data_IF_825199936442
#
_entry.id   IF_825199936442
#
_cell.length_a   1.000
_cell.length_b   1.000
_cell.length_c   1.000
_cell.angle_alpha   90.00
_cell.angle_beta   90.00
_cell.angle_gamma   90.00
#
_symmetry.space_group_name_H-M   'P 1'
#
loop_
_entity.id
_entity.type
_entity.pdbx_description
1 polymer ?
#
# COMPACT_ATOMS: atom_id res chain seq x y z
N UNK A 1 -21.61 5.04 11.26
CA UNK A 1 -21.21 5.43 12.35
C UNK A 1 -19.41 5.44 11.96
N UNK A 2 -18.39 4.20 12.30
CA UNK A 2 -17.49 4.01 12.09
C UNK A 2 -16.64 4.61 11.15
N UNK A 3 -17.90 5.09 9.43
CA UNK A 3 -16.59 6.00 8.68
C UNK A 3 -16.68 7.54 9.43
N UNK A 4 -17.77 7.80 9.91
CA UNK A 4 -17.14 9.43 10.73
C UNK A 4 -16.37 9.63 11.39
N UNK A 5 -15.89 8.30 12.67
CA UNK A 5 -15.05 8.40 13.07
C UNK A 5 -13.99 8.01 13.05
N UNK A 6 -14.20 7.72 12.15
CA UNK A 6 -12.90 6.82 11.16
C UNK A 6 -12.01 8.34 10.52
N UNK A 7 -12.50 9.73 10.41
CA UNK A 7 -12.66 10.42 9.20
C UNK A 7 -12.17 11.82 10.34
N UNK A 8 -13.31 11.53 11.66
CA UNK A 8 -12.12 12.55 13.17
C UNK A 8 -10.82 11.86 13.37
N UNK A 9 -10.83 10.82 13.30
CA UNK A 9 -9.66 10.53 14.08
C UNK A 9 -8.30 10.96 12.99
N UNK A 10 -8.51 10.53 11.65
CA UNK A 10 -7.55 11.16 10.42
C UNK A 10 -7.48 12.60 10.70
N UNK A 11 -8.72 13.18 10.76
CA UNK A 11 -7.97 14.60 10.67
C UNK A 11 -7.49 15.06 12.19
N UNK A 12 -7.23 14.08 13.15
CA UNK A 12 -7.21 14.72 14.45
C UNK A 12 -5.52 14.11 14.60
N UNK A 13 -5.21 13.06 13.42
CA UNK A 13 -3.97 12.93 13.59
C UNK A 13 -3.07 13.31 11.93
N UNK A 14 -3.70 13.99 11.26
CA UNK A 14 -3.33 14.57 10.09
C UNK A 14 -1.60 15.04 10.27
N UNK A 15 -1.16 15.39 11.32
CA UNK A 15 0.24 15.53 11.28
C UNK A 15 1.08 14.62 11.21
N UNK A 16 0.48 13.12 11.84
CA UNK A 16 1.15 12.06 11.09
C UNK A 16 1.36 11.97 10.01
N UNK A 17 0.14 12.03 8.86
CA UNK A 17 0.70 12.11 7.59
C UNK A 17 1.58 12.60 6.73
N UNK A 18 2.50 13.91 7.61
CA UNK A 18 3.19 14.48 7.16
C UNK A 18 4.58 13.82 7.50
N UNK A 19 4.85 13.58 8.72
CA UNK A 19 6.09 12.61 9.17
C UNK A 19 5.97 11.13 8.80
N UNK A 20 4.85 10.61 8.19
CA UNK A 20 5.10 9.03 7.22
C UNK A 20 5.35 9.21 6.00
N UNK A 21 5.11 10.93 5.26
CA UNK A 21 5.46 11.50 4.16
C UNK A 21 7.26 11.25 4.33
N UNK A 22 7.37 11.66 5.23
CA UNK A 22 8.98 12.41 5.11
C UNK A 22 9.76 10.88 5.42
N UNK A 23 9.15 10.22 6.07
CA UNK A 23 10.24 8.71 6.16
C UNK A 23 10.17 7.70 5.01
N UNK A 24 8.52 7.77 4.01
CA UNK A 24 8.57 6.81 2.80
C UNK A 24 9.58 7.91 2.06
N UNK A 25 9.88 9.28 1.81
CA UNK A 25 10.80 9.61 0.92
C UNK A 25 11.91 9.60 1.22
N UNK A 26 12.54 9.50 2.52
CA UNK A 26 14.03 8.17 2.89
C UNK A 26 14.23 7.17 2.45
N UNK A 27 13.04 6.44 2.72
CA UNK A 27 12.94 4.90 1.88
C UNK A 27 12.99 4.98 0.46
N UNK A 28 12.15 5.95 -0.16
CA UNK A 28 11.96 6.15 -1.84
C UNK A 28 13.57 6.37 -2.18
N UNK A 29 14.17 7.04 -1.79
CA UNK A 29 15.90 7.22 -1.65
C UNK A 29 16.75 6.45 -1.61
N UNK A 30 16.81 5.74 -0.94
CA UNK A 30 17.52 4.34 -0.40
C UNK A 30 16.87 2.89 -1.35
N UNK A 31 15.61 3.03 -1.89
CA UNK A 31 15.00 2.10 -2.74
C UNK A 31 15.64 2.05 -4.08
N UNK A 32 15.55 3.68 -4.69
CA UNK A 32 16.24 4.00 -5.63
C UNK A 32 17.56 3.34 -6.30
N UNK A 33 18.48 3.71 -4.83
CA UNK A 33 19.85 3.86 -4.84
C UNK A 33 20.42 2.24 -5.09
N UNK A 34 19.39 1.80 -4.05
CA UNK A 34 19.75 -0.08 -4.27
C UNK A 34 18.95 -0.92 -5.44
N UNK A 35 17.98 -0.17 -6.60
CA UNK A 35 17.68 -0.22 -7.75
C UNK A 35 18.22 -0.40 -8.27
N UNK A 36 18.62 1.29 -8.71
CA UNK A 36 19.98 1.66 -9.33
C UNK A 36 21.23 0.60 -9.46
N UNK A 37 22.11 0.11 -8.33
CA UNK A 37 22.78 -0.56 -8.28
C UNK A 37 22.74 -1.68 -9.03
N UNK A 38 21.34 -2.84 -9.22
CA UNK A 38 21.39 -3.41 -9.90
C UNK A 38 21.29 -3.73 -11.08
N UNK A 39 20.08 -2.01 -11.59
CA UNK A 39 20.13 -1.77 -12.71
C UNK A 39 20.84 -1.89 -13.54
N UNK A 40 21.94 -0.89 -13.10
CA UNK A 40 23.14 -0.37 -14.09
C UNK A 40 24.10 -1.02 -14.33
N UNK A 41 24.24 -1.85 -13.90
CA UNK A 41 25.55 -3.05 -13.89
C UNK A 41 24.63 -3.85 -15.49
N UNK A 42 23.03 -4.09 -15.60
CA UNK A 42 22.55 -5.09 -16.29
C UNK A 42 22.30 -4.37 -17.75
N UNK A 43 22.06 -2.46 -17.68
CA UNK A 43 22.41 -1.94 -18.70
C UNK A 43 23.43 -2.23 -19.47
N UNK A 44 24.34 -1.56 -18.47
CA UNK A 44 25.99 -1.22 -18.88
C UNK A 44 26.47 -3.07 -19.61
N UNK A 45 25.73 -3.92 -19.31
CA UNK A 45 26.22 -5.39 -19.79
C UNK A 45 25.53 -5.33 -21.62
N UNK A 46 24.72 -4.26 -21.53
CA UNK A 46 23.39 -4.39 -23.02
C UNK A 46 24.00 -3.26 -23.59
N UNK A 47 25.12 -2.79 -23.15
CA UNK A 47 25.49 -1.42 -24.27
C UNK A 47 26.27 -1.69 -25.17
N UNK A 48 26.73 -2.98 -25.58
CA UNK A 48 27.84 -3.65 -26.63
C UNK A 48 26.21 -4.52 -27.42
N UNK A 49 25.08 -4.28 -27.37
CA UNK A 49 23.87 -5.44 -27.85
C UNK A 49 23.35 -4.42 -28.96
N UNK A 50 23.45 -5.11 -30.28
CA UNK A 50 23.03 -4.15 -31.22
C UNK A 50 21.38 -3.86 -31.06
N UNK A 51 20.91 -4.86 -30.73
CA UNK A 51 19.30 -4.96 -30.17
C UNK A 51 18.69 -3.55 -29.05
N UNK A 52 19.70 -3.78 -27.98
CA UNK A 52 19.83 -2.39 -27.35
C UNK A 52 20.17 -0.93 -27.62
N UNK A 53 21.27 -0.85 -28.24
CA UNK A 53 21.80 0.37 -29.13
C UNK A 53 20.17 0.87 -29.73
N UNK A 54 19.95 0.12 -30.76
CA UNK A 54 18.59 0.38 -31.57
C UNK A 54 17.54 0.77 -31.05
N UNK A 55 17.01 -0.18 -30.05
CA UNK A 55 16.12 0.52 -29.48
C UNK A 55 15.73 1.80 -29.02
N UNK A 56 17.54 1.77 -27.84
CA UNK A 56 17.17 3.36 -27.44
C UNK A 56 17.55 4.31 -28.17
N UNK A 57 18.09 4.37 -29.62
CA UNK A 57 18.05 5.39 -30.89
C UNK A 57 16.61 5.47 -31.02
N UNK A 58 15.72 4.21 -31.13
CA UNK A 58 14.23 4.56 -31.74
C UNK A 58 13.57 5.26 -30.58
N UNK A 59 13.79 4.90 -29.80
CA UNK A 59 12.92 5.62 -28.35
C UNK A 59 13.72 7.43 -28.16
N UNK A 60 15.05 8.15 -28.97
CA UNK A 60 15.35 8.89 -28.50
C UNK A 60 14.73 9.88 -29.89
N UNK A 61 14.73 8.81 -30.80
CA UNK A 61 14.33 9.50 -32.15
C UNK A 61 12.57 9.85 -32.11
N UNK A 62 11.92 9.17 -31.45
CA UNK A 62 10.48 9.53 -31.30
C UNK A 62 10.20 10.46 -29.76
N UNK A 63 11.41 10.74 -28.74
CA UNK A 63 11.40 11.76 -28.18
C UNK A 63 11.68 13.25 -28.67
N UNK A 64 12.59 13.51 -29.49
CA UNK A 64 12.74 14.23 -30.45
C UNK A 64 11.80 15.16 -31.23
N UNK A 65 11.13 13.96 -31.85
CA UNK A 65 10.19 14.42 -32.64
C UNK A 65 9.19 14.98 -31.80
N UNK A 66 8.86 14.06 -30.53
CA UNK A 66 7.49 14.62 -30.27
C UNK A 66 8.12 16.19 -29.23
N UNK A 67 9.19 16.59 -29.27
CA UNK A 67 9.58 17.59 -28.47
C UNK A 67 9.66 19.04 -29.62
N UNK A 68 9.85 18.25 -30.89
CA UNK A 68 9.89 19.24 -31.86
C UNK A 68 8.42 19.43 -32.60
N UNK A 69 7.09 18.80 -31.94
CA UNK A 69 5.97 18.97 -32.06
C UNK A 69 5.86 18.07 -33.52
N UNK A 70 6.25 17.18 -34.20
CA UNK A 70 6.07 16.70 -35.56
C UNK A 70 5.88 15.20 -35.15
N UNK A 71 3.75 15.25 -35.40
CA UNK A 71 3.03 13.50 -34.78
C UNK A 71 3.05 12.55 -36.46
N UNK A 72 3.59 13.43 -37.69
CA UNK A 72 3.12 12.45 -38.14
C UNK A 72 3.78 10.95 -38.76
N UNK A 73 4.90 11.03 -38.06
CA UNK A 73 5.94 9.91 -37.60
C UNK A 73 5.80 8.72 -36.45
N UNK A 74 4.76 9.04 -35.81
CA UNK A 74 4.65 8.22 -34.84
C UNK A 74 4.26 7.05 -34.14
N UNK A 75 3.69 6.41 -35.64
CA UNK A 75 2.70 5.17 -35.76
C UNK A 75 3.98 4.34 -36.20
N UNK A 76 5.10 4.83 -37.11
CA UNK A 76 6.29 4.03 -37.37
C UNK A 76 7.29 4.18 -36.26
N UNK A 77 7.34 5.17 -35.26
CA UNK A 77 8.45 4.71 -34.52
C UNK A 77 7.60 3.99 -33.49
N UNK A 78 6.33 3.60 -33.17
CA UNK A 78 5.73 2.30 -32.15
C UNK A 78 6.12 1.16 -33.07
N UNK A 79 6.21 1.15 -34.19
CA UNK A 79 6.30 -0.32 -35.07
C UNK A 79 7.67 -0.60 -34.94
N UNK A 80 8.75 0.62 -35.14
CA UNK A 80 10.22 0.13 -35.13
C UNK A 80 10.76 0.37 -33.45
N UNK A 81 9.79 0.78 -32.54
CA UNK A 81 10.44 0.26 -30.82
C UNK A 81 9.79 -1.01 -30.67
N UNK A 82 8.62 -1.48 -31.19
CA UNK A 82 8.09 -2.35 -31.32
C UNK A 82 8.83 -3.80 -31.85
N UNK A 83 9.93 -3.84 -32.82
CA UNK A 83 10.40 -4.19 -32.92
C UNK A 83 11.91 -4.42 -32.77
N UNK A 84 11.89 -3.35 -31.91
CA UNK A 84 13.60 -3.48 -31.39
C UNK A 84 13.61 -3.75 -30.25
N UNK A 85 12.59 -4.06 -29.50
CA UNK A 85 12.18 -4.43 -28.00
C UNK A 85 12.02 -6.13 -28.31
N UNK A 86 11.03 -6.17 -29.33
CA UNK A 86 11.22 -7.76 -29.85
C UNK A 86 12.36 -9.00 -29.41
N UNK A 87 13.01 -7.68 -30.48
CA UNK A 87 14.70 -8.27 -30.99
C UNK A 87 15.45 -8.26 -29.46
N UNK A 88 15.56 -7.43 -28.79
CA UNK A 88 15.91 -7.37 -27.06
C UNK A 88 15.77 -8.14 -26.23
N UNK A 89 13.66 -8.91 -26.32
CA UNK A 89 13.26 -9.76 -25.59
C UNK A 89 14.29 -11.31 -26.20
N UNK A 90 13.94 -11.19 -27.55
CA UNK A 90 15.07 -12.64 -28.12
C UNK A 90 16.09 -12.80 -27.54
N UNK A 91 17.01 -11.73 -27.81
CA UNK A 91 18.68 -12.11 -27.29
C UNK A 91 18.82 -11.89 -25.55
N UNK A 92 17.20 -11.50 -25.27
CA UNK A 92 17.49 -12.00 -22.94
C UNK A 92 16.83 -13.12 -23.01
N UNK A 93 16.15 -13.43 -23.65
CA UNK A 93 15.54 -14.98 -23.46
C UNK A 93 17.03 -16.26 -23.93
N UNK A 94 17.93 -15.74 -24.79
CA UNK A 94 19.06 -17.09 -24.57
C UNK A 94 20.24 -16.47 -23.79
N UNK A 95 20.10 -15.63 -22.89
CA UNK A 95 20.94 -15.38 -21.45
C UNK A 95 19.91 -14.75 -20.45
N UNK A 96 19.44 -16.12 -20.67
CA UNK A 96 18.56 -15.84 -19.33
C UNK A 96 19.32 -15.60 -17.65
N UNK A 97 20.50 -16.23 -17.76
CA UNK A 97 21.41 -16.17 -16.23
C UNK A 97 21.50 -14.87 -15.46
N UNK A 98 21.83 -13.47 -16.51
CA UNK A 98 21.65 -12.11 -15.86
C UNK A 98 20.29 -11.68 -15.77
N UNK A 99 19.44 -11.82 -16.66
CA UNK A 99 18.00 -11.61 -16.18
C UNK A 99 17.40 -12.08 -14.97
N UNK A 100 17.84 -13.32 -14.64
CA UNK A 100 17.52 -14.02 -13.32
C UNK A 100 17.57 -13.56 -12.43
N UNK A 101 19.44 -12.39 -12.27
CA UNK A 101 19.93 -12.46 -11.12
C UNK A 101 19.05 -10.65 -10.92
N UNK A 102 19.14 -10.27 -12.11
CA UNK A 102 18.80 -8.80 -11.83
C UNK A 102 17.18 -8.91 -11.21
N UNK A 103 16.35 -10.09 -11.85
CA UNK A 103 14.95 -10.48 -11.54
C UNK A 103 14.86 -10.40 -10.03
N UNK A 104 15.74 -11.28 -9.62
CA UNK A 104 15.80 -11.84 -8.28
C UNK A 104 16.65 -11.14 -7.17
N UNK A 105 17.52 -10.11 -8.01
CA UNK A 105 18.12 -8.57 -7.20
C UNK A 105 16.65 -7.78 -6.74
N UNK A 106 15.78 -7.55 -7.72
CA UNK A 106 14.94 -6.35 -7.94
C UNK A 106 13.90 -6.81 -6.97
N UNK A 107 13.47 -7.95 -6.49
CA UNK A 107 12.11 -8.62 -5.74
C UNK A 107 13.05 -8.28 -4.59
N UNK A 108 14.48 -8.89 -3.70
CA UNK A 108 15.07 -8.61 -3.10
C UNK A 108 14.69 -7.11 -2.50
N UNK A 109 14.98 -5.97 -3.40
CA UNK A 109 14.86 -4.63 -3.10
C UNK A 109 13.42 -4.25 -2.68
N UNK A 110 12.37 -5.07 -3.73
CA UNK A 110 10.69 -5.08 -3.37
C UNK A 110 10.49 -5.46 -2.23
N UNK A 111 11.31 -6.27 -1.44
CA UNK A 111 10.76 -6.88 -0.03
C UNK A 111 11.77 -5.93 1.13
N UNK A 112 12.98 -5.54 0.89
CA UNK A 112 13.40 -4.46 1.81
C UNK A 112 12.57 -3.68 1.82
N UNK A 113 12.32 -2.82 0.55
CA UNK A 113 11.38 -1.43 0.70
C UNK A 113 9.99 -1.41 1.26
N UNK A 114 9.11 -2.58 1.40
CA UNK A 114 7.99 -3.22 2.07
C UNK A 114 8.02 -3.74 3.66
N UNK A 115 9.24 -3.92 3.67
CA UNK A 115 9.83 -4.21 5.29
C UNK A 115 10.15 -2.73 6.00
N UNK A 116 10.59 -1.82 5.54
CA UNK A 116 10.95 -0.13 6.15
C UNK A 116 9.69 0.38 6.09
N UNK A 117 8.67 0.55 4.77
CA UNK A 117 7.81 0.71 4.19
C UNK A 117 6.42 0.28 6.05
N UNK A 118 6.66 -1.04 5.95
CA UNK A 118 5.78 -1.76 6.90
C UNK A 118 6.17 -1.02 8.29
N UNK A 119 7.74 -0.74 8.91
CA UNK A 119 7.83 -0.09 10.23
C UNK A 119 7.23 1.26 10.30
N UNK A 120 7.37 1.69 9.08
CA UNK A 120 6.59 3.14 8.99
C UNK A 120 5.27 3.54 9.53
N UNK A 121 4.67 2.35 9.08
CA UNK A 121 3.00 1.88 9.03
C UNK A 121 2.85 1.30 10.45
N UNK A 122 3.78 0.26 10.66
CA UNK A 122 3.37 0.31 12.54
C UNK A 122 3.98 1.27 13.43
N UNK A 123 3.90 2.30 13.05
CA UNK A 123 4.86 3.90 14.10
C UNK A 123 3.65 4.16 13.78
N UNK A 124 3.06 4.29 13.09
CA UNK A 124 1.81 5.66 12.63
C UNK A 124 0.57 4.89 13.47
N UNK A 125 0.49 3.44 13.40
CA UNK A 125 -0.17 2.74 14.37
C UNK A 125 -0.64 2.87 15.50
N UNK A 126 0.79 3.09 16.18
CA UNK A 126 1.31 3.34 17.53
C UNK A 126 0.53 4.77 17.66
N UNK A 127 1.04 5.84 17.08
CA UNK A 127 0.34 6.90 17.36
C UNK A 127 -0.65 7.49 17.40
N UNK A 128 -1.24 6.50 16.38
CA UNK A 128 -2.77 6.65 16.32
C UNK A 128 -3.81 6.20 17.53
N UNK A 129 -2.88 4.90 17.77
CA UNK A 129 -3.58 4.32 19.29
C UNK A 129 -3.36 5.07 20.52
N UNK A 130 -2.35 5.87 20.79
CA UNK A 130 -1.37 6.41 21.87
C UNK A 130 -2.42 7.36 22.06
N UNK A 131 -2.70 8.11 20.86
CA UNK A 131 -3.86 9.45 20.72
C UNK A 131 -5.29 8.95 20.75
N UNK A 132 -5.76 7.81 20.58
CA UNK A 132 -7.27 7.20 20.41
C UNK A 132 -7.69 6.78 21.89
N UNK A 133 -6.33 6.05 22.60
CA UNK A 133 -6.39 5.58 24.36
C UNK A 133 -6.12 6.77 24.83
N UNK A 134 -5.38 7.66 25.00
CA UNK A 134 -5.05 8.71 25.75
C UNK A 134 -4.77 9.89 25.62
N UNK A 135 -4.78 10.61 24.07
CA UNK A 135 -4.57 11.90 23.69
C UNK A 135 -3.13 12.33 24.01
N UNK A 136 -2.49 11.32 23.82
CA UNK A 136 -1.01 11.52 24.12
C UNK A 136 -0.16 11.75 22.63
N UNK A 137 0.78 12.72 22.81
CA UNK A 137 1.60 13.30 21.50
C UNK A 137 2.74 12.94 21.55
N UNK A 138 3.12 11.24 21.25
CA UNK A 138 4.38 10.48 21.40
C UNK A 138 5.25 10.85 19.97
N UNK A 139 6.56 11.47 20.44
CA UNK A 139 7.58 12.08 18.84
C UNK A 139 7.20 10.36 18.18
N UNK A 140 7.77 10.86 16.47
CA UNK A 140 7.50 9.78 15.81
C UNK A 140 8.79 8.76 15.81
N UNK A 141 9.87 9.48 15.68
CA UNK A 141 11.65 8.38 16.08
C UNK A 141 11.40 7.96 17.39
N UNK A 142 11.28 8.32 18.25
CA UNK A 142 11.14 7.62 19.33
C UNK A 142 10.28 6.49 19.86
N UNK A 143 9.10 6.27 19.21
CA UNK A 143 7.89 5.62 19.34
C UNK A 143 8.62 4.00 18.23
N UNK A 144 9.08 4.98 17.07
CA UNK A 144 9.42 4.12 16.31
C UNK A 144 10.90 3.00 16.70
N UNK A 145 11.79 3.66 17.12
CA UNK A 145 12.69 2.72 18.18
C UNK A 145 11.92 2.05 19.16
N UNK A 146 11.34 2.57 19.85
CA UNK A 146 10.58 1.97 21.29
C UNK A 146 10.06 0.70 20.91
N UNK A 147 9.32 0.60 19.54
CA UNK A 147 8.83 -0.30 18.78
C UNK A 147 9.49 -1.19 17.83
N UNK A 148 10.48 -1.31 17.48
CA UNK A 148 11.26 -1.37 16.40
C UNK A 148 11.38 -2.56 16.37
N UNK A 149 11.33 -3.30 17.48
CA UNK A 149 11.65 -5.01 17.93
C UNK A 149 10.28 -5.70 17.40
N UNK A 150 8.80 -5.05 17.93
CA UNK A 150 7.66 -5.47 17.29
C UNK A 150 7.14 -5.16 16.24
N UNK A 151 7.34 -4.11 15.54
CA UNK A 151 7.02 -3.77 14.25
C UNK A 151 8.52 -4.16 13.10
N UNK A 152 9.90 -4.98 13.38
CA UNK A 152 10.30 -5.65 12.79
C UNK A 152 9.95 -7.28 12.87
N UNK A 153 9.36 -7.53 13.79
CA UNK A 153 8.70 -8.92 13.88
C UNK A 153 7.34 -8.91 12.63
N UNK A 154 6.89 -7.82 13.16
CA UNK A 154 5.51 -7.62 12.27
C UNK A 154 5.54 -7.61 10.87
N UNK A 155 6.80 -6.92 10.55
CA UNK A 155 7.27 -6.60 9.10
C UNK A 155 7.97 -7.81 8.77
N UNK A 156 8.78 -9.02 9.26
CA UNK A 156 9.38 -9.72 8.65
C UNK A 156 8.05 -10.87 8.19
N UNK A 157 7.20 -11.29 9.43
CA UNK A 157 5.79 -12.01 8.76
C UNK A 157 5.23 -11.37 8.16
N UNK A 158 4.58 -10.72 8.13
CA UNK A 158 3.59 -10.04 7.15
C UNK A 158 4.12 -9.60 5.65
N UNK A 159 5.52 -8.68 5.38
CA UNK A 159 6.02 -8.92 4.22
C UNK A 159 5.78 -9.71 3.16
N UNK A 160 6.59 -11.09 3.20
CA UNK A 160 6.72 -12.38 2.91
C UNK A 160 4.82 -12.75 2.39
N UNK A 161 4.18 -13.00 3.50
CA UNK A 161 2.84 -13.47 3.17
C UNK A 161 2.04 -12.59 2.35
N UNK A 162 1.99 -10.97 2.32
CA UNK A 162 1.30 -10.13 1.43
C UNK A 162 2.03 -10.03 -0.04
N UNK A 163 3.18 -10.19 -0.24
CA UNK A 163 4.08 -10.28 -1.15
C UNK A 163 3.64 -11.84 -2.22
N UNK A 164 3.51 -12.83 -1.21
CA UNK A 164 2.87 -13.81 -1.66
C UNK A 164 1.81 -13.95 -2.28
N UNK A 165 0.83 -13.48 -1.36
CA UNK A 165 -0.52 -13.08 -2.13
C UNK A 165 -0.63 -11.87 -3.35
N UNK A 166 -0.04 -11.02 -3.51
CA UNK A 166 0.12 -10.49 -4.12
C UNK A 166 0.59 -11.01 -5.60
N UNK A 167 1.67 -11.72 -5.93
CA UNK A 167 1.84 -12.56 -6.56
C UNK A 167 0.91 -13.58 -7.17
N UNK A 168 0.16 -14.00 -6.48
CA UNK A 168 -0.36 -14.77 -7.10
C UNK A 168 -2.12 -14.17 -7.48
N UNK A 169 -2.15 -13.44 -6.66
CA UNK A 169 -3.66 -12.55 -7.21
C UNK A 169 -2.90 -12.05 -8.78
N UNK A 170 -2.08 -11.32 -8.75
CA UNK A 170 -1.54 -10.93 -9.83
C UNK A 170 -1.32 -12.22 -11.23
N UNK A 171 -0.60 -12.83 -10.95
CA UNK A 171 -0.57 -14.27 -11.72
C UNK A 171 -1.97 -14.81 -12.27
N UNK A 172 -2.76 -14.95 -11.41
CA UNK A 172 -3.99 -15.93 -11.34
C UNK A 172 -4.56 -14.44 -12.48
N UNK A 173 -5.28 -13.34 -11.85
CA UNK A 173 -5.81 -12.59 -12.77
C UNK A 173 -5.34 -11.95 -14.38
N UNK A 174 -3.89 -12.47 -14.30
CA UNK A 174 -2.92 -12.16 -15.95
C UNK A 174 -3.85 -13.36 -16.60
N UNK A 175 -3.53 -14.89 -16.09
CA UNK A 175 -4.54 -16.02 -16.75
C UNK A 175 -5.59 -15.75 -17.03
N UNK A 176 -6.81 -15.26 -15.67
CA UNK A 176 -7.96 -15.56 -16.21
C UNK A 176 -7.98 -14.31 -17.04
N UNK A 177 -8.31 -13.08 -17.14
CA UNK A 177 -8.12 -11.72 -17.80
C UNK A 177 -7.90 -11.33 -19.63
N UNK A 178 -6.59 -12.11 -19.15
CA UNK A 178 -5.83 -11.65 -20.77
C UNK A 178 -5.44 -12.84 -21.25
N UNK A 179 -5.08 -14.39 -21.11
CA UNK A 179 -5.11 -15.44 -21.39
C UNK A 179 -6.63 -15.98 -21.66
N UNK A 180 -7.52 -15.92 -20.50
CA UNK A 180 -8.86 -17.19 -20.93
C UNK A 180 -9.45 -16.13 -21.32
N UNK A 181 -9.90 -14.62 -21.39
CA UNK A 181 -10.76 -13.63 -21.66
C UNK A 181 -9.83 -12.93 -23.20
N UNK A 182 -9.47 -13.99 -23.15
CA UNK A 182 -8.59 -13.19 -24.88
C UNK A 182 -9.17 -13.05 -26.15
N UNK A 183 -10.77 -13.07 -26.19
CA UNK A 183 -11.64 -12.79 -27.14
C UNK A 183 -12.10 -11.50 -26.87
N UNK A 184 -11.88 -11.18 -25.38
CA UNK A 184 -12.46 -9.50 -25.24
C UNK A 184 -11.81 -8.26 -25.64
N UNK A 185 -12.16 -7.00 -25.93
CA UNK A 185 -11.20 -5.79 -26.51
C UNK A 185 -10.30 -5.55 -24.83
N UNK A 186 -8.90 -5.82 -25.39
CA UNK A 186 -8.27 -4.94 -24.80
C UNK A 186 -8.13 -4.01 -23.53
N UNK A 187 -8.90 -3.17 -23.79
CA UNK A 187 -9.78 -1.94 -22.98
C UNK A 187 -10.63 -2.69 -21.81
N UNK A 188 -11.51 -3.81 -22.32
CA UNK A 188 -12.34 -4.55 -21.44
C UNK A 188 -11.65 -5.25 -20.51
N UNK A 189 -10.67 -6.05 -20.76
CA UNK A 189 -9.85 -6.38 -20.19
C UNK A 189 -9.02 -5.86 -19.02
N UNK A 190 -8.42 -4.86 -19.21
CA UNK A 190 -7.38 -3.61 -18.62
C UNK A 190 -8.55 -3.10 -17.60
N UNK A 191 -9.97 -3.12 -18.01
CA UNK A 191 -10.76 -2.49 -17.04
C UNK A 191 -11.44 -3.74 -15.94
N UNK A 192 -11.48 -4.92 -16.15
CA UNK A 192 -11.47 -6.15 -15.57
C UNK A 192 -10.77 -6.50 -14.33
N UNK A 193 -9.07 -6.39 -14.97
CA UNK A 193 -8.21 -6.61 -14.29
C UNK A 193 -8.26 -5.88 -13.26
N UNK A 194 -8.50 -4.19 -13.23
CA UNK A 194 -8.28 -3.05 -12.45
C UNK A 194 -9.26 -3.58 -11.46
N UNK A 195 -10.50 -3.84 -11.50
CA UNK A 195 -11.71 -3.73 -10.83
C UNK A 195 -11.62 -5.36 -10.06
N UNK A 196 -11.13 -6.14 -10.37
CA UNK A 196 -10.37 -7.67 -9.34
C UNK A 196 -9.49 -7.54 -8.90
N UNK A 197 -8.49 -6.63 -9.43
CA UNK A 197 -7.86 -6.37 -8.14
C UNK A 197 -7.95 -5.53 -6.86
N UNK A 198 -8.75 -4.18 -7.37
CA UNK A 198 -9.43 -3.57 -5.87
C UNK A 198 -9.93 -4.70 -4.94
N UNK A 199 -10.96 -5.62 -5.84
CA UNK A 199 -11.83 -6.73 -4.82
C UNK A 199 -11.21 -7.35 -4.15
N UNK A 200 -10.40 -8.02 -4.78
CA UNK A 200 -8.80 -9.04 -4.21
C UNK A 200 -8.10 -8.13 -2.92
N UNK A 201 -7.85 -6.62 -3.02
CA UNK A 201 -6.91 -5.93 -1.90
C UNK A 201 -8.22 -5.59 -1.18
N UNK A 202 -9.40 -5.12 -1.14
CA UNK A 202 -10.37 -5.18 -0.06
C UNK A 202 -10.42 -6.71 0.36
N UNK A 203 -10.20 -7.99 -0.07
CA UNK A 203 -9.91 -9.02 0.71
C UNK A 203 -9.03 -9.32 1.49
N UNK A 204 -7.65 -8.61 0.85
CA UNK A 204 -6.65 -8.98 2.05
C UNK A 204 -6.28 -7.67 2.92
N UNK A 205 -7.00 -6.63 3.19
CA UNK A 205 -7.07 -5.09 4.28
C UNK A 205 -8.41 -6.41 4.76
N UNK A 206 -9.03 -6.67 4.90
CA UNK A 206 -10.28 -7.68 5.39
C UNK A 206 -9.52 -8.31 6.91
N UNK A 207 -8.97 -9.51 5.55
CA UNK A 207 -7.90 -10.57 6.57
C UNK A 207 -7.17 -9.85 7.49
N UNK A 208 -6.04 -8.95 6.81
CA UNK A 208 -5.64 -8.10 7.82
C UNK A 208 -5.71 -7.09 8.77
N UNK A 209 -6.99 -6.71 8.89
CA UNK A 209 -7.61 -5.60 9.13
C UNK A 209 -7.49 -5.23 10.76
N UNK A 210 -7.27 -6.30 11.49
CA UNK A 210 -7.35 -6.27 13.07
C UNK A 210 -5.91 -7.56 13.63
N UNK A 211 -4.69 -7.39 12.82
CA UNK A 211 -3.81 -8.21 13.42
C UNK A 211 -2.84 -6.82 14.22
N UNK A 212 -2.65 -5.47 13.16
CA UNK A 212 -1.78 -4.75 13.93
C UNK A 212 -2.80 -4.11 15.26
N UNK A 213 -4.30 -3.98 15.21
CA UNK A 213 -4.97 -3.04 16.01
C UNK A 213 -4.84 -4.59 17.33
N UNK A 214 -4.81 -5.98 17.32
CA UNK A 214 -4.51 -7.00 18.51
C UNK A 214 -3.51 -6.72 18.73
N UNK A 215 -2.26 -6.24 17.85
CA UNK A 215 -0.68 -6.24 18.63
C UNK A 215 -0.85 -5.29 19.35
N UNK A 216 -1.14 -4.27 19.24
CA UNK A 216 -0.65 -2.43 19.46
C UNK A 216 -1.97 -2.30 20.54
N UNK A 217 -3.26 -2.27 20.51
CA UNK A 217 -4.18 -2.04 21.74
C UNK A 217 -4.52 -2.82 22.49
N UNK A 218 -4.51 -4.24 21.52
CA UNK A 218 -5.10 -5.54 22.34
C UNK A 218 -3.72 -6.07 23.43
N UNK A 219 -2.45 -6.07 22.70
CA UNK A 219 -1.33 -6.22 23.47
C UNK A 219 -0.75 -7.85 23.39
N UNK A 220 -1.85 -9.00 22.63
CA UNK A 220 -1.60 -9.96 21.85
C UNK A 220 -0.24 -10.53 21.69
N UNK A 221 0.07 -11.54 21.70
CA UNK A 221 1.46 -12.32 20.83
C UNK A 221 0.76 -12.44 20.06
N UNK A 222 1.90 -12.31 18.65
CA UNK A 222 2.29 -12.56 16.98
C UNK A 222 0.89 -13.24 16.65
N UNK A 223 0.89 -14.74 17.11
CA UNK A 223 0.18 -15.74 16.54
C UNK A 223 -1.76 -15.92 16.85
N UNK A 224 -1.88 -15.00 18.03
CA UNK A 224 -2.82 -15.16 18.53
C UNK A 224 -3.55 -13.58 17.76
N UNK A 225 -3.02 -12.57 17.89
CA UNK A 225 -3.51 -11.33 16.78
C UNK A 225 -3.27 -11.74 15.35
N UNK A 226 -2.66 -12.34 14.78
CA UNK A 226 -2.92 -13.01 13.33
C UNK A 226 -4.35 -13.93 13.74
N UNK A 227 -4.67 -15.05 14.08
CA UNK A 227 -5.64 -15.90 14.58
C UNK A 227 -6.89 -15.02 14.78
N UNK A 228 -7.20 -14.04 15.37
CA UNK A 228 -7.98 -13.25 15.88
C UNK A 228 -8.16 -12.40 14.48
N UNK A 229 -7.29 -11.88 13.80
CA UNK A 229 -8.14 -11.14 12.91
C UNK A 229 -8.12 -12.13 11.37
N UNK A 230 -7.92 -13.22 11.57
CA UNK A 230 -8.54 -14.12 10.43
C UNK A 230 -10.11 -14.44 10.76
N UNK A 231 -9.69 -14.99 12.05
CA UNK A 231 -11.32 -15.61 13.13
C UNK A 231 -12.06 -14.38 13.07
N UNK A 232 -11.86 -13.30 13.28
CA UNK A 232 -13.07 -12.25 12.92
C UNK A 232 -13.56 -12.25 14.20
N UNK A 233 -13.52 -12.86 15.48
CA UNK A 233 -14.01 -13.11 16.31
C UNK A 233 -15.23 -11.71 16.79
N UNK A 234 -15.07 -10.88 16.90
CA UNK A 234 -15.58 -9.76 16.84
C UNK A 234 -16.06 -9.02 15.42
N UNK A 235 -17.21 -8.90 14.73
CA UNK A 235 -17.90 -8.02 13.85
C UNK A 235 -17.74 -8.15 12.36
N UNK A 236 -18.56 -8.16 11.92
CA UNK A 236 -19.34 -8.91 10.48
C UNK A 236 -18.57 -8.88 9.47
N UNK A 237 -17.84 -9.85 8.67
CA UNK A 237 -16.49 -10.11 7.66
C UNK A 237 -17.14 -9.16 6.51
N UNK A 238 -18.69 -9.05 6.23
CA UNK A 238 -18.58 -8.63 5.12
C UNK A 238 -19.09 -7.18 5.36
N UNK A 239 -19.32 -7.05 6.33
CA UNK A 239 -19.27 -5.34 6.34
C UNK A 239 -17.78 -4.66 6.68
N UNK A 240 -16.69 -5.36 6.82
CA UNK A 240 -15.58 -4.44 6.76
C UNK A 240 -14.85 -4.69 5.61
N UNK A 241 -15.12 -6.15 4.57
CA UNK A 241 -14.60 -6.24 3.63
C UNK A 241 -15.58 -4.82 2.43
N UNK A 242 -16.99 -4.76 2.52
CA UNK A 242 -17.47 -3.86 1.53
C UNK A 242 -16.95 -2.13 2.42
N UNK A 243 -16.62 -2.38 3.40
CA UNK A 243 -15.56 -0.82 3.57
C UNK A 243 -14.59 -0.66 3.10
N UNK A 244 -13.40 -1.66 2.91
CA UNK A 244 -12.06 -1.91 2.13
C UNK A 244 -12.28 -1.73 0.76
N UNK A 245 -13.53 -2.34 0.29
CA UNK A 245 -13.34 -2.59 -1.34
C UNK A 245 -13.81 -0.62 -1.52
N UNK A 246 -14.87 -0.28 -0.88
CA UNK A 246 -15.53 1.00 -1.34
C UNK A 246 -14.20 1.70 -1.01
N UNK A 247 -13.60 2.02 -0.31
CA UNK A 247 -12.64 2.43 0.18
C UNK A 247 -11.72 3.12 -0.94
N UNK A 248 -11.20 1.26 -1.38
CA UNK A 248 -9.96 1.67 -2.44
C UNK A 248 -10.30 2.00 -3.16
N UNK A 249 -11.86 1.86 -3.71
CA UNK A 249 -12.70 2.27 -5.12
C UNK A 249 -12.24 4.32 -5.00
N UNK A 250 -12.43 4.51 -3.69
CA UNK A 250 -12.69 6.19 -3.73
C UNK A 250 -10.85 6.89 -3.58
N UNK A 251 -9.96 5.61 -2.83
CA UNK A 251 -8.37 5.87 -2.76
C UNK A 251 -8.18 6.03 -3.98
N UNK A 252 -8.45 4.94 -4.92
CA UNK A 252 -8.58 5.17 -6.67
C UNK A 252 -8.66 6.30 -7.30
N UNK A 253 -9.83 6.12 -7.37
CA UNK A 253 -10.37 7.79 -7.82
C UNK A 253 -9.44 8.90 -7.24
N UNK A 254 -9.26 9.27 -6.00
CA UNK A 254 -8.76 10.45 -5.23
C UNK A 254 -7.53 10.76 -6.25
N UNK A 255 -6.47 9.37 -5.99
CA UNK A 255 -5.40 9.27 -6.52
C UNK A 255 -5.02 9.86 -7.78
N UNK A 256 -5.94 9.05 -8.73
CA UNK A 256 -5.84 9.36 -10.07
C UNK A 256 -6.70 10.48 -10.72
N UNK A 257 -7.69 11.79 -9.55
CA UNK A 257 -7.85 12.60 -10.22
C UNK A 257 -7.22 13.97 -9.68
N UNK A 258 -5.91 13.37 -8.57
CA UNK A 258 -5.13 14.14 -7.93
C UNK A 258 -3.97 13.97 -9.41
N UNK A 259 -3.57 12.85 -9.63
CA UNK A 259 -2.34 12.72 -10.61
C UNK A 259 -2.82 14.02 -11.74
N UNK A 260 -3.75 13.73 -12.75
CA UNK A 260 -4.47 14.45 -12.98
C UNK A 260 -4.72 15.58 -13.63
N UNK A 261 -5.29 15.94 -12.22
CA UNK A 261 -5.72 17.23 -11.74
C UNK A 261 -4.64 18.35 -11.55
N UNK A 262 -3.34 17.82 -11.05
CA UNK A 262 -2.45 18.49 -10.51
C UNK A 262 -0.98 17.76 -11.12
N UNK A 263 -1.27 17.46 -12.13
CA UNK A 263 0.32 17.11 -12.92
C UNK A 263 1.22 15.87 -12.08
N UNK A 264 0.26 15.41 -11.10
CA UNK A 264 1.06 14.62 -10.09
C UNK A 264 1.12 15.18 -8.23
N UNK A 265 1.40 16.29 -8.71
CA UNK A 265 1.68 16.98 -6.83
C UNK A 265 0.63 16.83 -6.34
N UNK A 266 -0.20 16.37 -6.06
CA UNK A 266 -1.29 15.79 -5.20
C UNK A 266 -0.96 14.61 -4.33
N UNK A 267 -0.35 13.88 -5.50
CA UNK A 267 0.32 12.38 -5.11
C UNK A 267 1.01 12.55 -3.64
N UNK A 268 2.25 13.49 -3.75
CA UNK A 268 2.86 13.32 -2.64
C UNK A 268 1.80 13.48 -1.29
N UNK A 269 0.70 14.05 -1.62
CA UNK A 269 0.13 14.16 -0.02
C UNK A 269 -1.36 12.54 0.04
N UNK A 270 -1.54 12.55 -0.92
CA UNK A 270 -2.99 11.81 -1.24
C UNK A 270 -2.12 10.45 -0.53
N UNK A 271 -1.44 9.59 -1.24
CA UNK A 271 -0.76 8.68 -0.63
C UNK A 271 -0.73 8.07 0.62
N UNK A 272 0.10 8.76 1.25
CA UNK A 272 0.70 8.65 2.61
C UNK A 272 -0.55 8.74 3.73
N UNK A 273 -1.51 9.57 3.45
CA UNK A 273 -3.11 10.25 3.74
C UNK A 273 -3.97 8.94 3.38
N UNK A 274 -3.56 8.18 2.25
CA UNK A 274 -5.02 6.82 2.18
C UNK A 274 -4.59 5.70 2.87
N UNK A 275 -2.63 5.53 3.39
CA UNK A 275 -2.56 5.05 4.41
C UNK A 275 -3.14 5.16 5.54
N UNK A 276 -2.65 6.06 6.03
CA UNK A 276 -3.48 6.73 7.43
C UNK A 276 -4.76 6.78 7.54
N UNK A 277 -5.22 7.01 6.39
CA UNK A 277 -7.14 6.77 6.45
C UNK A 277 -7.24 5.24 6.57
N UNK A 278 -6.46 3.91 6.34
CA UNK A 278 -6.93 2.86 6.58
C UNK A 278 -6.57 2.49 7.65
N UNK A 279 -5.69 2.75 8.02
CA UNK A 279 -5.05 2.44 9.34
C UNK A 279 -5.58 3.05 10.62
N UNK A 280 -6.73 4.33 10.30
CA UNK A 280 -7.65 4.91 11.68
C UNK A 280 -8.71 3.75 11.30
N UNK A 281 -9.02 3.52 10.17
CA UNK A 281 -10.48 2.21 10.23
C UNK A 281 -10.30 1.36 11.06
N UNK A 282 -8.88 0.99 10.71
CA UNK A 282 -8.15 -0.31 11.32
C UNK A 282 -9.03 -0.35 13.07
N UNK A 283 -7.69 0.90 13.48
CA UNK A 283 -8.26 0.97 14.85
C UNK A 283 -9.47 1.39 15.60
N UNK A 284 -10.06 2.24 14.51
CA UNK A 284 -11.99 2.44 15.30
C UNK A 284 -12.17 1.06 14.81
N UNK A 285 -12.36 0.17 13.75
CA UNK A 285 -12.80 -0.92 14.03
C UNK A 285 -13.01 -1.96 14.87
N UNK A 286 -11.38 -1.74 15.18
CA UNK A 286 -10.81 -2.84 16.41
C UNK A 286 -11.39 -2.54 17.77
N UNK A 287 -11.40 -1.08 18.13
CA UNK A 287 -12.08 -0.39 19.33
C UNK A 287 -13.68 -0.47 19.12
N UNK A 288 -14.37 0.00 18.19
CA UNK A 288 -15.45 -0.85 18.28
C UNK A 288 -15.80 -1.88 18.56
N UNK A 289 -15.52 -3.17 17.82
CA UNK A 289 -15.75 -4.40 17.67
C UNK A 289 -15.49 -4.92 19.26
N UNK A 290 -14.50 -4.54 19.95
CA UNK A 290 -13.82 -4.96 21.20
C UNK A 290 -14.64 -4.04 22.62
N UNK A 291 -15.27 -2.89 22.28
CA UNK A 291 -15.91 -2.48 23.04
C UNK A 291 -14.88 -1.24 24.16
N UNK A 292 -14.00 -0.89 23.54
CA UNK A 292 -12.82 -0.63 23.54
C UNK A 292 -13.35 1.30 23.85
N UNK A 293 -13.18 2.24 24.40
CA UNK A 293 -12.97 3.28 24.68
C UNK A 293 -11.99 4.02 24.38
N UNK A 294 -12.87 4.93 23.07
CA UNK A 294 -11.49 5.86 22.63
C UNK A 294 -11.74 7.45 22.10
N UNK A 295 -10.71 8.43 22.17
CA UNK A 295 -10.97 9.40 21.49
C UNK A 295 -11.06 9.79 20.40
N UNK A 296 -12.66 10.21 19.60
CA UNK A 296 -12.42 10.73 17.81
C UNK A 296 -11.16 11.90 17.96
N UNK A 297 -11.56 12.57 18.45
CA UNK A 297 -11.09 14.12 18.76
C UNK A 297 -10.44 14.52 20.62
N UNK A 298 -10.00 15.51 20.80
CA UNK A 298 -9.41 15.89 21.68
C UNK A 298 -10.64 16.33 22.54
N UNK A 299 -12.26 16.26 22.68
CA UNK A 299 -13.45 16.34 23.13
C UNK A 299 -14.08 15.14 23.48
N UNK A 300 -14.70 14.62 22.19
CA UNK A 300 -15.18 13.11 21.71
C UNK A 300 -14.49 12.36 22.63
N UNK A 301 -15.16 11.49 23.09
CA UNK A 301 -15.17 10.30 23.73
C UNK A 301 -16.27 9.30 22.99
N UNK A 302 -16.05 7.76 22.43
CA UNK A 302 -17.02 6.87 21.95
C UNK A 302 -17.37 6.32 22.96
N UNK A 303 -18.19 5.92 23.27
CA UNK A 303 -18.46 4.79 24.34
C UNK A 303 -18.91 4.01 24.01
N UNK A 304 -18.99 2.72 24.57
CA UNK A 304 -19.36 1.40 23.91
C UNK A 304 -20.90 1.24 23.97
N UNK A 305 -21.68 0.87 23.22
CA UNK A 305 -23.33 0.78 23.14
C UNK A 305 -23.46 0.11 24.74
N UNK A 306 -23.24 -0.95 25.10
CA UNK A 306 -23.18 -1.88 26.21
C UNK A 306 -23.13 -1.06 27.95
N UNK A 307 -22.56 0.39 27.73
CA UNK A 307 -21.91 0.78 29.03
C UNK A 307 -23.25 1.49 30.02
N UNK A 308 -24.08 0.93 30.69
CA UNK A 308 -24.75 2.10 31.51
C UNK A 308 -24.41 3.20 31.69
N UNK A 309 -25.23 3.78 32.00
CA UNK A 309 -24.39 5.24 32.87
C UNK A 309 -24.07 5.37 33.80
N UNK A 310 -23.49 5.17 34.85
CA UNK A 310 -23.62 5.07 36.26
C UNK A 310 -24.03 6.50 36.38
N UNK A 311 -25.37 6.54 37.02
CA UNK A 311 -25.52 8.14 37.77
C UNK A 311 -24.97 8.50 38.45
N UNK A 312 -25.33 10.12 38.44
CA UNK A 312 -24.07 10.72 39.61
C UNK A 312 -24.24 10.30 40.89
N UNK A 313 -25.53 9.34 41.01
CA UNK A 313 -25.76 8.97 42.33
C UNK A 313 -25.03 7.64 42.72
N UNK A 314 -24.86 6.93 42.00
CA UNK A 314 -24.66 5.44 41.69
C UNK A 314 -23.10 5.89 41.98
N UNK A 315 -22.59 6.26 40.89
CA UNK A 315 -21.33 6.67 41.32
C UNK A 315 -20.59 7.52 42.69
N UNK A 316 -21.78 8.18 43.33
CA UNK A 316 -21.30 8.38 44.38
C UNK A 316 -21.65 7.72 46.05
N UNK A 317 -22.31 6.47 45.01
CA UNK A 317 -22.79 5.01 46.19
C UNK A 317 -21.73 4.38 46.44
N UNK A 318 -20.76 4.19 44.99
CA UNK A 318 -19.58 3.57 45.04
C UNK A 318 -20.25 2.08 44.33
N UNK A 319 -21.69 1.92 43.82
CA UNK A 319 -22.01 0.92 43.28
C UNK A 319 -21.95 1.10 41.46
#
# INVERSE_FOLDING_TARGET
MKFKHTVNVLIDNFGVTFKLLVYHLIILAVTIGLSAAIIVPLFNGLENVAAYTELMEDISNMLSEIIKGEVNGLAGHFEAISTSFNNLLAYLAEHPSDLILSAVGMVIVILIRSFLVTIGNYTAGCLISDKMAMQANSPFAATMIKNLGKASLYSVIYVPISFIYNAVCVGALYIVVFIALSFLPIMICIFLFIVFMILLTGLKMMLVADWMPALISGKKKMGDAMAYSITRESGGSVAVYSFFASSSVLILALNSLGFVGTFGAAIIITIPLSYIYLLCYQFVNYCDNNNIKYFTDKRTIVKPEHEKETSRQQFLRGE
#
